data_IF_402741830934
#
_entry.id   IF_402741830934
#
_cell.length_a   1.000
_cell.length_b   1.000
_cell.length_c   1.000
_cell.angle_alpha   90.00
_cell.angle_beta   90.00
_cell.angle_gamma   90.00
#
_symmetry.space_group_name_H-M   'P 1'
#
loop_
_entity.id
_entity.type
_entity.pdbx_description
1 polymer ?
#
# COMPACT_ATOMS: atom_id res chain seq x y z
N UNK A 1 16.19 -5.89 22.20
CA UNK A 1 15.85 -4.85 21.49
C UNK A 1 14.21 -6.37 20.70
N UNK A 2 13.61 -5.90 20.81
CA UNK A 2 12.02 -6.68 20.06
C UNK A 2 12.56 -6.61 19.15
N UNK A 3 12.45 -8.35 18.49
CA UNK A 3 12.24 -8.76 16.93
C UNK A 3 10.89 -8.39 16.24
N UNK A 4 10.75 -7.42 15.21
CA UNK A 4 9.68 -6.71 14.57
C UNK A 4 9.73 -7.15 13.50
N UNK A 5 8.52 -8.31 12.95
CA UNK A 5 7.52 -8.71 12.05
C UNK A 5 6.95 -8.61 11.21
N UNK A 6 6.20 -6.86 11.91
CA UNK A 6 4.73 -6.84 11.67
C UNK A 6 5.38 -5.60 10.24
N UNK A 7 6.40 -5.33 9.15
CA UNK A 7 6.69 -4.79 8.34
C UNK A 7 5.26 -4.41 7.57
N UNK A 8 4.27 -4.90 6.97
CA UNK A 8 3.41 -5.22 6.12
C UNK A 8 2.44 -4.34 6.99
N UNK A 9 2.17 -3.57 8.24
CA UNK A 9 1.70 -2.52 8.90
C UNK A 9 2.29 -1.25 8.63
N UNK A 10 3.22 -1.17 9.24
CA UNK A 10 4.73 -0.31 8.92
C UNK A 10 6.32 -0.55 9.14
N UNK A 11 6.76 -0.40 8.44
CA UNK A 11 8.53 -0.37 8.17
C UNK A 11 9.08 -0.15 9.50
N UNK A 12 9.47 -1.09 10.08
CA UNK A 12 10.78 -0.68 11.06
C UNK A 12 12.07 -1.32 11.83
N UNK A 13 12.75 -0.97 11.63
CA UNK A 13 13.37 0.84 12.01
C UNK A 13 13.12 1.32 10.60
N UNK A 14 13.27 2.72 10.36
CA UNK A 14 13.80 3.65 9.54
C UNK A 14 14.75 3.39 9.55
N UNK A 15 15.14 3.85 8.04
CA UNK A 15 16.52 4.05 7.14
C UNK A 15 17.23 5.37 8.00
N UNK A 16 18.22 5.48 8.11
CA UNK A 16 19.07 6.31 9.20
C UNK A 16 18.90 8.02 8.29
N UNK A 17 19.09 7.83 7.26
CA UNK A 17 19.12 9.54 6.17
C UNK A 17 17.54 9.80 6.28
N UNK A 18 16.26 8.95 6.64
CA UNK A 18 15.07 9.18 6.88
C UNK A 18 14.66 10.15 7.92
N UNK A 19 15.44 9.45 9.12
CA UNK A 19 15.37 9.96 10.46
C UNK A 19 16.17 11.30 10.58
N UNK A 20 17.40 11.45 9.77
CA UNK A 20 18.22 13.01 9.31
C UNK A 20 17.19 13.79 9.21
N UNK A 21 16.68 13.62 7.36
CA UNK A 21 15.72 14.08 6.88
C UNK A 21 14.40 15.14 7.35
N UNK A 22 14.07 14.17 8.49
CA UNK A 22 13.03 14.66 9.07
C UNK A 22 13.35 15.53 10.22
N UNK A 23 14.44 14.86 11.02
CA UNK A 23 14.77 16.40 11.96
C UNK A 23 15.66 17.59 11.37
N UNK A 24 16.28 17.56 10.32
CA UNK A 24 16.94 18.30 9.71
C UNK A 24 15.80 19.59 9.03
N UNK A 25 14.66 19.07 8.53
CA UNK A 25 13.51 19.83 8.16
C UNK A 25 12.41 20.13 9.27
N UNK A 26 12.70 19.75 10.45
CA UNK A 26 11.83 20.17 11.54
C UNK A 26 12.88 21.52 12.16
N UNK A 27 13.72 21.23 12.03
CA UNK A 27 14.35 22.53 12.79
C UNK A 27 14.73 23.42 11.79
N UNK A 28 15.17 23.04 10.55
CA UNK A 28 15.55 24.37 9.43
C UNK A 28 14.98 24.19 8.22
N UNK A 29 13.88 23.47 7.96
CA UNK A 29 13.27 23.63 6.63
C UNK A 29 11.66 23.75 6.61
N UNK A 30 11.25 23.76 7.81
CA UNK A 30 9.66 23.45 8.05
C UNK A 30 8.63 25.20 7.56
N UNK A 31 9.15 25.34 6.43
CA UNK A 31 8.72 26.65 5.87
C UNK A 31 7.46 26.54 4.77
N UNK A 32 6.51 27.55 4.86
CA UNK A 32 5.68 26.78 4.21
C UNK A 32 5.98 27.29 2.46
N UNK A 33 5.98 26.28 1.36
CA UNK A 33 6.27 25.68 0.44
C UNK A 33 5.88 26.47 -0.79
N UNK A 34 4.28 27.28 -0.63
CA UNK A 34 3.63 27.76 -1.34
C UNK A 34 3.70 29.35 -2.51
N UNK A 35 3.72 30.33 -1.51
CA UNK A 35 4.01 31.77 -1.47
C UNK A 35 5.37 32.77 -1.03
N UNK A 36 6.25 32.63 -0.26
CA UNK A 36 7.02 32.92 -0.38
C UNK A 36 8.09 33.32 -0.80
N UNK A 37 8.41 34.58 -1.41
CA UNK A 37 9.57 35.03 -2.52
C UNK A 37 10.79 35.05 -1.58
N UNK A 38 10.79 34.26 -0.09
CA UNK A 38 11.86 34.42 0.64
C UNK A 38 12.62 32.94 0.40
N UNK A 39 14.11 32.92 0.84
CA UNK A 39 14.41 32.10 0.70
C UNK A 39 14.00 30.53 1.40
N UNK A 40 13.58 30.77 2.61
CA UNK A 40 13.02 29.04 3.17
C UNK A 40 11.64 28.50 2.65
N UNK A 41 10.73 29.47 2.03
CA UNK A 41 9.97 28.92 1.15
C UNK A 41 10.32 28.28 -0.07
N UNK A 42 11.35 29.20 -0.58
CA UNK A 42 11.79 28.43 -1.99
C UNK A 42 12.34 27.29 -1.46
N UNK A 43 13.12 27.13 -0.48
CA UNK A 43 13.85 25.70 -0.44
C UNK A 43 12.96 24.55 0.02
N UNK A 44 11.78 24.74 0.78
CA UNK A 44 10.31 23.98 0.98
C UNK A 44 9.79 23.65 -0.36
N UNK A 45 9.53 24.62 -1.34
CA UNK A 45 8.95 24.05 -2.72
C UNK A 45 10.09 23.59 -3.15
N UNK A 46 11.02 23.22 -3.00
CA UNK A 46 12.36 22.92 -3.65
C UNK A 46 12.21 21.22 -3.26
N UNK A 47 12.39 20.97 -1.57
CA UNK A 47 11.93 19.69 -0.97
C UNK A 47 10.70 19.01 -1.04
N UNK A 48 9.30 19.92 -1.24
CA UNK A 48 8.03 18.97 -2.07
C UNK A 48 8.58 18.55 -3.68
N UNK A 49 9.11 19.91 -4.46
CA UNK A 49 8.77 18.98 -5.78
C UNK A 49 10.17 18.06 -5.82
N UNK A 50 10.86 17.77 -4.89
CA UNK A 50 12.24 16.64 -5.10
C UNK A 50 11.63 15.52 -4.72
N UNK A 51 10.97 15.17 -3.44
CA UNK A 51 10.03 14.25 -3.50
C UNK A 51 8.72 13.62 -4.42
N UNK A 52 8.39 14.74 -5.09
CA UNK A 52 7.17 14.74 -6.12
C UNK A 52 7.86 13.66 -7.26
N UNK A 53 9.24 14.43 -8.03
CA UNK A 53 10.02 13.89 -8.84
C UNK A 53 10.45 12.28 -8.62
N UNK A 54 10.94 12.34 -7.09
CA UNK A 54 11.18 10.73 -6.85
C UNK A 54 10.08 9.79 -6.70
N UNK A 55 9.33 10.07 -6.10
CA UNK A 55 7.35 9.18 -5.91
C UNK A 55 7.69 8.91 -7.57
N UNK A 56 7.35 9.96 -8.41
CA UNK A 56 6.80 9.51 -10.03
C UNK A 56 8.20 8.78 -10.60
N UNK A 57 9.46 8.91 -10.40
CA UNK A 57 10.30 7.82 -10.65
C UNK A 57 10.01 6.71 -10.47
N UNK A 58 9.98 6.30 -9.21
CA UNK A 58 9.26 4.81 -8.35
C UNK A 58 8.70 4.32 -9.14
N UNK A 59 7.45 4.74 -10.05
CA UNK A 59 6.23 4.43 -11.04
C UNK A 59 6.34 4.43 -11.75
N UNK A 60 7.23 5.11 -12.48
CA UNK A 60 7.54 5.41 -14.11
C UNK A 60 6.71 6.68 -14.43
N UNK A 61 6.12 7.52 -13.79
CA UNK A 61 4.88 8.66 -13.83
C UNK A 61 5.66 9.78 -14.30
N UNK A 62 5.64 9.71 -16.05
CA UNK A 62 6.25 10.70 -16.79
C UNK A 62 6.06 12.33 -16.17
N UNK A 63 5.43 12.75 -15.69
CA UNK A 63 4.87 14.08 -15.52
C UNK A 63 4.58 13.62 -13.93
N UNK A 64 5.83 14.46 -12.48
CA UNK A 64 5.29 14.24 -11.42
C UNK A 64 4.68 15.04 -10.98
N UNK A 65 3.98 16.44 -11.51
CA UNK A 65 2.55 16.99 -11.21
C UNK A 65 1.30 15.97 -11.02
N UNK A 66 1.31 14.62 -11.63
CA UNK A 66 0.46 13.86 -12.14
C UNK A 66 0.47 12.72 -10.52
N UNK A 67 1.88 13.20 -9.60
CA UNK A 67 1.48 12.81 -8.34
C UNK A 67 0.57 13.77 -7.40
N UNK A 68 0.03 13.19 -6.66
CA UNK A 68 -0.68 13.86 -5.59
C UNK A 68 -0.52 13.34 -4.09
N UNK A 69 0.15 14.47 -3.36
CA UNK A 69 0.48 13.82 -2.12
C UNK A 69 -0.96 14.19 -1.34
N UNK A 70 -1.15 12.80 -0.09
CA UNK A 70 -1.69 12.47 0.56
C UNK A 70 -1.16 12.21 1.99
N UNK A 71 -1.74 12.10 3.11
CA UNK A 71 -1.41 11.55 4.29
C UNK A 71 -1.23 9.76 4.43
N UNK A 72 -1.90 9.17 3.75
CA UNK A 72 -1.83 7.86 3.60
C UNK A 72 -2.35 7.19 2.25
N UNK A 73 -2.01 5.80 2.29
CA UNK A 73 -3.10 4.87 1.22
C UNK A 73 -4.44 4.83 1.14
N UNK A 74 -4.85 5.79 2.45
CA UNK A 74 -6.75 5.36 2.82
C UNK A 74 -7.35 6.51 1.84
N UNK A 75 -5.87 7.57 2.22
CA UNK A 75 -6.92 8.86 1.19
C UNK A 75 -6.88 9.21 0.07
N UNK A 76 -5.60 8.21 -0.35
CA UNK A 76 -4.96 8.38 -1.57
C UNK A 76 -6.34 7.52 -2.34
N UNK A 77 -6.94 6.35 -1.53
CA UNK A 77 -7.90 5.37 -2.40
C UNK A 77 -9.01 6.21 -2.37
N UNK A 78 -9.79 6.87 -1.28
CA UNK A 78 -11.06 7.64 -1.31
C UNK A 78 -11.22 8.96 -1.53
N UNK A 79 -9.45 9.53 -2.44
CA UNK A 79 -9.49 10.21 -3.47
C UNK A 79 -9.81 9.76 -4.40
N UNK A 80 -9.50 8.97 -5.04
CA UNK A 80 -9.60 8.22 -6.01
C UNK A 80 -11.42 7.85 -6.48
N UNK A 81 -11.93 6.84 -5.52
CA UNK A 81 -13.36 6.48 -5.44
C UNK A 81 -14.44 7.22 -5.46
N UNK A 82 -14.04 8.41 -4.72
CA UNK A 82 -14.97 9.49 -4.46
C UNK A 82 -14.75 10.70 -5.65
N UNK A 83 -13.66 10.83 -6.26
CA UNK A 83 -13.03 11.36 -7.30
C UNK A 83 -14.05 11.10 -8.54
N UNK A 84 -14.14 9.89 -8.88
CA UNK A 84 -14.27 8.75 -10.13
C UNK A 84 -15.63 8.83 -10.23
N UNK A 85 -16.22 7.96 -8.96
CA UNK A 85 -16.97 7.63 -8.91
C UNK A 85 -18.70 8.05 -8.80
N UNK A 86 -19.55 7.85 -9.68
CA UNK A 86 -21.25 8.77 -8.86
C UNK A 86 -22.35 7.84 -9.36
N UNK A 87 -23.59 8.11 -8.94
CA UNK A 87 -24.54 7.28 -8.83
C UNK A 87 -25.27 6.91 -10.19
N UNK A 88 -25.29 5.61 -10.62
CA UNK A 88 -25.26 4.62 -11.35
C UNK A 88 -23.84 4.68 -12.23
N UNK A 89 -23.14 4.56 -11.69
CA UNK A 89 -21.98 4.12 -11.98
C UNK A 89 -21.58 2.77 -11.71
N UNK A 90 -21.31 1.63 -11.96
CA UNK A 90 -20.76 0.37 -12.17
C UNK A 90 -19.02 0.13 -11.76
N UNK A 91 -18.64 -0.30 -10.72
CA UNK A 91 -17.17 -0.67 -9.98
C UNK A 91 -17.08 -2.10 -10.16
N UNK A 92 -16.01 -2.83 -10.62
CA UNK A 92 -15.94 -4.06 -10.16
C UNK A 92 -14.59 -4.03 -9.31
N UNK A 93 -14.73 -4.51 -7.86
CA UNK A 93 -13.50 -4.70 -7.42
C UNK A 93 -13.19 -6.28 -6.61
N UNK A 94 -12.62 -6.52 -5.59
CA UNK A 94 -12.58 -8.27 -5.72
C UNK A 94 -12.91 -8.79 -4.13
N UNK A 95 -12.41 -9.72 -3.52
CA UNK A 95 -12.66 -10.18 -2.28
C UNK A 95 -11.51 -9.85 -1.64
N UNK A 96 -10.28 -9.73 -1.80
CA UNK A 96 -9.25 -9.26 -1.43
C UNK A 96 -8.77 -8.24 -0.69
N UNK A 97 -9.88 -7.02 -1.27
CA UNK A 97 -9.31 -5.82 -0.73
C UNK A 97 -9.34 -5.73 0.58
N UNK A 98 -8.37 -4.87 0.59
CA UNK A 98 -8.06 -4.17 2.59
C UNK A 98 -9.46 -2.91 2.83
N UNK A 99 -9.84 -2.62 3.68
CA UNK A 99 -11.24 -1.68 4.43
C UNK A 99 -11.23 -0.65 3.76
N UNK A 100 -9.83 0.38 3.07
CA UNK A 100 -9.76 1.19 2.97
C UNK A 100 -10.37 1.57 1.23
N UNK A 101 -10.46 0.35 0.91
CA UNK A 101 -11.25 0.17 -0.60
C UNK A 101 -13.09 -0.27 -0.20
N UNK A 102 -13.26 -0.95 0.65
CA UNK A 102 -14.07 -1.92 0.80
C UNK A 102 -15.26 -0.77 1.22
N UNK A 103 -14.59 -0.04 2.57
CA UNK A 103 -15.75 1.19 3.28
C UNK A 103 -15.94 1.78 2.77
N UNK A 104 -15.02 2.94 1.37
CA UNK A 104 -15.42 3.74 0.39
C UNK A 104 -16.42 2.90 -0.33
N UNK A 105 -16.20 2.03 -1.43
CA UNK A 105 -17.26 1.24 -1.80
C UNK A 105 -18.37 1.13 -1.51
N UNK A 106 -19.04 0.65 -0.22
CA UNK A 106 -20.09 0.30 0.49
C UNK A 106 -20.85 2.00 0.60
N UNK A 107 -20.04 3.00 1.22
CA UNK A 107 -20.76 4.27 1.45
C UNK A 107 -21.05 4.73 -0.35
N UNK A 108 -20.72 4.85 -0.95
CA UNK A 108 -20.47 4.73 -3.13
C UNK A 108 -21.97 4.02 -2.93
N UNK A 109 -22.13 2.61 -2.56
CA UNK A 109 -23.15 2.19 -3.21
C UNK A 109 -24.60 1.98 -2.62
N UNK A 110 -24.28 2.66 -1.33
CA UNK A 110 -25.31 3.62 -0.85
C UNK A 110 -26.00 4.91 -1.00
N UNK A 111 -24.98 5.86 -2.07
CA UNK A 111 -25.36 6.27 -3.07
C UNK A 111 -25.62 6.46 -4.47
N UNK A 112 -25.69 5.20 -4.47
CA UNK A 112 -26.46 4.56 -6.02
C UNK A 112 -25.84 4.01 -6.94
N UNK A 113 -24.43 3.71 -6.59
CA UNK A 113 -23.00 3.19 -7.34
C UNK A 113 -23.03 1.48 -7.32
N UNK A 114 -23.32 1.10 -8.31
CA UNK A 114 -23.31 -0.51 -8.73
C UNK A 114 -21.84 -1.20 -8.10
N UNK A 115 -21.78 -1.69 -6.87
CA UNK A 115 -20.39 -2.78 -6.37
C UNK A 115 -20.31 -3.98 -6.66
N UNK A 116 -19.96 -4.73 -7.97
CA UNK A 116 -19.99 -5.97 -8.34
C UNK A 116 -18.02 -6.66 -7.64
N UNK A 117 -18.62 -7.38 -6.48
CA UNK A 117 -17.30 -8.30 -5.91
C UNK A 117 -16.72 -9.17 -6.70
N UNK A 118 -15.64 -9.58 -7.18
CA UNK A 118 -15.39 -10.69 -7.49
C UNK A 118 -14.50 -11.87 -6.31
N UNK A 119 -14.82 -13.15 -6.77
CA UNK A 119 -14.34 -13.86 -5.34
C UNK A 119 -12.77 -14.17 -5.74
N UNK A 120 -12.12 -14.27 -4.90
CA UNK A 120 -10.71 -14.85 -4.97
C UNK A 120 -10.92 -16.13 -5.02
N UNK A 121 -9.74 -17.16 -5.23
CA UNK A 121 -9.44 -18.60 -4.65
C UNK A 121 -8.85 -18.59 -3.01
N UNK A 122 -9.30 -19.50 -2.91
CA UNK A 122 -8.28 -20.22 -1.31
C UNK A 122 -7.10 -19.62 -1.05
N UNK A 123 -5.97 -19.22 -2.46
CA UNK A 123 -4.76 -18.57 -2.18
C UNK A 123 -4.85 -17.06 -2.42
N UNK A 124 -5.96 -16.28 -2.22
CA UNK A 124 -6.62 -15.27 -2.68
C UNK A 124 -5.97 -14.32 -4.09
N UNK A 125 -5.89 -15.49 -4.63
CA UNK A 125 -5.81 -15.19 -6.11
C UNK A 125 -6.89 -15.15 -7.12
N UNK A 126 -6.56 -14.04 -7.56
CA UNK A 126 -8.34 -13.58 -8.60
C UNK A 126 -8.55 -14.03 -10.23
N UNK A 127 -8.20 -15.08 -10.80
CA UNK A 127 -8.17 -15.43 -12.13
C UNK A 127 -8.79 -13.86 -12.82
N UNK A 128 -7.58 -12.87 -14.10
CA UNK A 128 -8.35 -12.42 -14.83
C UNK A 128 -9.21 -12.89 -15.50
N UNK A 129 -9.70 -14.10 -15.86
CA UNK A 129 -10.90 -14.46 -16.90
C UNK A 129 -12.12 -13.99 -16.04
N UNK A 130 -11.99 -14.26 -14.66
CA UNK A 130 -13.39 -13.72 -13.55
C UNK A 130 -13.47 -12.26 -13.47
N UNK A 131 -12.47 -11.76 -13.30
CA UNK A 131 -12.11 -10.06 -13.66
C UNK A 131 -12.90 -9.38 -15.13
N UNK A 132 -12.68 -9.94 -16.19
CA UNK A 132 -12.82 -9.84 -17.19
C UNK A 132 -14.48 -9.79 -17.78
N UNK A 133 -14.89 -10.99 -17.16
CA UNK A 133 -16.57 -11.43 -16.98
C UNK A 133 -17.42 -10.86 -16.44
N UNK A 134 -16.62 -10.28 -14.64
CA UNK A 134 -17.28 -9.38 -14.25
C UNK A 134 -17.67 -7.84 -14.56
N UNK A 135 -16.68 -7.51 -15.80
CA UNK A 135 -16.89 -6.36 -16.31
C UNK A 135 -17.65 -5.96 -17.51
N UNK A 136 -18.82 -6.00 -16.97
CA UNK A 136 -19.58 -5.66 -18.06
C UNK A 136 -19.86 -4.45 -19.04
N UNK A 137 -20.21 -4.07 -20.10
CA UNK A 137 -20.55 -2.78 -20.81
C UNK A 137 -21.09 -1.77 -19.48
N UNK A 138 -20.70 -0.54 -19.72
CA UNK A 138 -20.76 0.16 -18.84
C UNK A 138 -19.92 -0.12 -17.38
N UNK A 139 -19.41 -0.79 -16.89
CA UNK A 139 -18.12 -0.78 -16.11
C UNK A 139 -17.35 0.65 -16.31
N UNK A 140 -17.66 1.13 -15.17
CA UNK A 140 -16.45 2.89 -15.54
C UNK A 140 -15.12 2.80 -14.91
N UNK A 141 -15.20 2.07 -13.24
CA UNK A 141 -13.58 1.31 -12.42
C UNK A 141 -13.77 -0.09 -12.20
N UNK A 142 -12.73 -0.62 -12.34
CA UNK A 142 -11.54 -1.51 -11.57
C UNK A 142 -10.85 -1.04 -10.55
N UNK A 143 -11.12 -1.87 -9.53
CA UNK A 143 -10.79 -0.97 -8.50
C UNK A 143 -10.01 -2.28 -7.37
N UNK A 144 -8.69 -3.07 -7.57
CA UNK A 144 -7.79 -3.77 -7.12
C UNK A 144 -6.98 -3.75 -6.33
N UNK A 145 -6.76 -4.53 -5.10
CA UNK A 145 -5.64 -4.46 -4.56
C UNK A 145 -4.05 -5.32 -5.76
N UNK A 146 -2.78 -4.78 -5.34
CA UNK A 146 -1.81 -5.63 -6.26
C UNK A 146 -1.36 -6.80 -5.35
N UNK A 147 -1.44 -6.40 -4.23
CA UNK A 147 -0.82 -7.40 -3.03
C UNK A 147 -1.45 -7.46 -2.07
N UNK A 148 -2.04 -8.60 -1.58
CA UNK A 148 -3.18 -8.95 -0.31
C UNK A 148 -1.86 -8.84 0.73
N UNK A 149 -2.93 -7.68 1.84
CA UNK A 149 -1.97 -7.53 3.22
C UNK A 149 -2.19 -8.88 3.80
N UNK A 150 -3.31 -9.93 3.88
CA UNK A 150 -3.06 -10.92 4.35
C UNK A 150 -2.73 -12.23 3.86
N UNK A 151 -2.57 -12.55 3.06
CA UNK A 151 -2.30 -13.97 2.37
C UNK A 151 -0.57 -13.36 1.26
N UNK A 152 -0.25 -12.27 1.37
CA UNK A 152 0.76 -11.95 0.30
C UNK A 152 1.10 -11.91 -1.04
N UNK A 153 -0.67 -12.44 -1.85
CA UNK A 153 -0.87 -12.93 -2.66
C UNK A 153 -1.10 -11.59 -3.83
N UNK A 154 -0.06 -11.73 -4.81
CA UNK A 154 0.16 -10.88 -6.01
C UNK A 154 -0.84 -11.46 -7.00
N UNK A 155 -1.24 -10.10 -7.19
CA UNK A 155 -2.47 -10.33 -8.79
C UNK A 155 -1.69 -9.49 -9.82
N UNK A 156 -2.41 -9.99 -10.99
CA UNK A 156 -2.44 -10.16 -12.50
C UNK A 156 -2.49 -8.81 -12.73
N UNK A 157 -2.48 -7.33 -12.16
CA UNK A 157 -2.34 -6.27 -12.58
C UNK A 157 -1.66 -5.73 -14.19
N UNK A 158 -0.93 -6.53 -14.34
CA UNK A 158 0.14 -6.09 -15.47
C UNK A 158 -0.74 -7.11 -16.93
N UNK A 159 -1.72 -7.60 -16.64
CA UNK A 159 -2.54 -8.43 -17.56
C UNK A 159 -4.06 -7.33 -17.57
N UNK A 160 -4.47 -7.29 -16.47
CA UNK A 160 -5.74 -6.64 -16.56
C UNK A 160 -5.52 -4.85 -16.66
N UNK A 161 -4.82 -3.90 -16.19
CA UNK A 161 -4.56 -3.08 -16.66
C UNK A 161 -4.84 -2.42 -18.15
N UNK A 162 -4.25 -3.15 -19.54
CA UNK A 162 -3.93 -2.82 -20.70
C UNK A 162 -5.52 -3.49 -21.30
N UNK A 163 -5.86 -4.63 -20.53
CA UNK A 163 -7.36 -5.15 -21.33
C UNK A 163 -8.39 -3.79 -20.53
N UNK A 164 -8.00 -2.98 -19.26
CA UNK A 164 -8.81 -2.50 -18.75
C UNK A 164 -9.23 -1.18 -20.04
N UNK A 165 -7.99 -0.84 -20.12
CA UNK A 165 -7.28 0.35 -21.02
C UNK A 165 -8.29 0.30 -22.53
N UNK A 166 -8.10 -1.03 -23.13
CA UNK A 166 -8.87 -1.30 -24.43
C UNK A 166 -10.33 -1.41 -24.41
N UNK A 167 -11.12 -1.63 -23.16
CA UNK A 167 -12.33 -1.71 -22.90
C UNK A 167 -13.32 -0.63 -22.45
N UNK A 168 -12.15 0.81 -22.26
CA UNK A 168 -12.28 2.15 -21.91
C UNK A 168 -12.89 2.38 -20.34
N UNK A 169 -12.43 1.13 -19.32
CA UNK A 169 -12.66 0.87 -17.95
C UNK A 169 -11.09 1.67 -16.87
N UNK A 170 -11.45 2.32 -16.35
CA UNK A 170 -10.46 3.15 -15.51
C UNK A 170 -10.09 2.01 -14.29
N UNK A 171 -8.76 1.82 -14.46
CA UNK A 171 -7.79 1.13 -13.52
C UNK A 171 -7.12 1.23 -12.20
N UNK A 172 -7.68 1.47 -11.16
CA UNK A 172 -7.68 1.60 -9.78
C UNK A 172 -7.05 0.88 -9.40
N UNK A 173 -5.23 1.17 -8.81
CA UNK A 173 -4.91 -0.08 -7.95
C UNK A 173 -4.24 0.32 -6.62
N UNK A 174 -4.29 -0.50 -5.42
CA UNK A 174 -4.52 -0.39 -4.15
C UNK A 174 -2.43 -0.76 -4.31
N UNK A 175 -1.68 0.11 -4.22
CA UNK A 175 -0.19 -0.86 -4.41
C UNK A 175 0.32 -0.70 -3.05
N UNK A 176 -0.42 -0.41 -1.94
CA UNK A 176 0.00 0.10 -0.40
C UNK A 176 0.95 -1.50 0.16
N UNK A 177 0.95 -2.51 -0.50
CA UNK A 177 1.87 -4.23 -0.24
C UNK A 177 2.90 -4.32 -1.33
N UNK A 178 2.79 -3.38 -2.15
CA UNK A 178 3.66 -3.25 -3.69
C UNK A 178 4.83 -2.59 -4.26
N UNK A 179 3.97 -1.25 -3.71
CA UNK A 179 5.38 -0.30 -3.92
C UNK A 179 6.35 0.10 -3.19
N UNK A 180 7.51 -0.26 -3.83
CA UNK A 180 9.00 -0.17 -2.88
C UNK A 180 9.12 -1.55 -2.81
N UNK A 181 8.77 -2.55 -2.91
CA UNK A 181 8.81 -4.00 -3.25
C UNK A 181 8.83 -4.79 -4.61
N UNK A 182 8.19 -4.46 -5.77
CA UNK A 182 8.09 -5.02 -6.71
C UNK A 182 7.67 -4.04 -8.13
N UNK A 183 8.08 -4.12 -9.37
CA UNK A 183 8.67 -2.79 -10.05
C UNK A 183 7.19 -2.42 -10.60
N UNK A 184 6.61 -1.21 -10.43
CA UNK A 184 5.45 -0.82 -11.08
C UNK A 184 5.59 0.10 -11.97
N UNK A 185 5.48 0.18 -12.86
CA UNK A 185 4.92 1.06 -14.25
C UNK A 185 3.93 1.72 -14.64
N UNK A 186 3.11 2.30 -14.31
CA UNK A 186 2.14 3.17 -14.77
C UNK A 186 1.72 3.00 -16.41
N UNK A 187 2.38 3.34 -17.12
CA UNK A 187 2.52 3.67 -18.31
C UNK A 187 2.20 1.78 -18.92
N UNK A 188 3.46 0.85 -18.57
CA UNK A 188 3.32 -0.21 -19.37
C UNK A 188 2.26 -1.18 -18.64
N UNK A 189 1.90 -0.86 -17.23
CA UNK A 189 0.89 -2.06 -16.60
C UNK A 189 -0.12 -1.11 -16.93
N UNK A 190 -0.67 -0.08 -17.83
CA UNK A 190 -1.96 0.86 -18.28
C UNK A 190 -2.54 1.12 -16.39
N UNK A 191 -2.27 1.52 -15.49
CA UNK A 191 -2.58 2.18 -14.61
C UNK A 191 -3.08 3.51 -14.69
N UNK A 192 -4.68 3.73 -14.50
CA UNK A 192 -4.75 5.11 -14.36
C UNK A 192 -4.28 5.86 -13.08
N UNK A 193 -5.00 4.70 -11.69
CA UNK A 193 -4.89 5.58 -10.37
C UNK A 193 -4.22 4.46 -9.88
N UNK A 194 -2.62 5.22 -8.98
CA UNK A 194 -2.07 4.28 -8.25
C UNK A 194 -2.23 4.52 -6.60
N UNK A 195 -2.56 4.13 -5.53
CA UNK A 195 -2.52 4.22 -4.69
C UNK A 195 -1.21 3.74 -3.76
N UNK A 196 -0.70 4.74 -3.15
CA UNK A 196 0.78 4.43 -2.28
C UNK A 196 1.00 4.80 -0.97
N UNK A 197 1.25 4.38 0.02
CA UNK A 197 1.64 5.01 1.02
C UNK A 197 2.88 4.77 1.07
N UNK A 198 3.87 5.46 1.57
CA UNK A 198 4.88 6.71 2.23
C UNK A 198 5.90 5.30 3.16
N UNK A 199 5.18 5.14 4.18
CA UNK A 199 6.08 4.45 5.09
C UNK A 199 5.61 2.90 5.53
N UNK A 200 5.61 2.32 4.86
CA UNK A 200 5.54 0.62 4.16
C UNK A 200 6.95 0.26 3.64
N UNK A 201 7.06 -0.64 2.15
CA UNK A 201 8.00 -0.81 2.14
C UNK A 201 9.22 -0.18 0.92
N UNK A 202 8.24 1.54 0.85
CA UNK A 202 8.99 2.61 0.72
C UNK A 202 9.87 3.30 2.02
N UNK A 203 9.80 3.05 3.09
CA UNK A 203 10.73 3.32 4.53
C UNK A 203 10.26 4.31 5.14
N UNK A 204 9.60 5.18 4.25
CA UNK A 204 9.69 6.93 4.88
C UNK A 204 8.50 6.50 5.87
N UNK A 205 8.21 8.05 6.47
CA UNK A 205 7.31 8.32 7.78
C UNK A 205 6.00 8.47 7.70
N UNK A 206 5.51 7.59 8.42
CA UNK A 206 3.76 7.94 8.41
C UNK A 206 3.11 9.13 8.09
N UNK A 207 2.28 9.40 8.01
CA UNK A 207 1.19 10.93 7.56
C UNK A 207 1.86 11.37 6.09
N UNK A 208 2.44 9.86 5.12
CA UNK A 208 2.70 10.37 3.98
C UNK A 208 2.47 8.92 3.15
N UNK A 209 2.48 9.56 1.74
CA UNK A 209 1.64 8.64 0.94
C UNK A 209 1.47 9.80 -0.16
N UNK A 210 1.23 8.62 -1.79
CA UNK A 210 0.65 9.94 -3.07
C UNK A 210 -0.73 8.83 -3.52
N UNK A 211 -1.51 9.54 -4.49
CA UNK A 211 -2.06 8.92 -5.37
C UNK A 211 -0.95 9.16 -7.09
N UNK A 212 -1.28 8.60 -7.79
CA UNK A 212 -0.50 8.75 -9.22
C UNK A 212 -1.74 8.97 -9.97
N UNK A 213 -2.19 9.92 -10.63
CA UNK A 213 -3.09 10.27 -11.57
C UNK A 213 -3.20 10.38 -12.92
N UNK A 214 -4.21 8.79 -13.80
CA UNK A 214 -3.01 8.77 -14.95
C UNK A 214 -3.22 10.50 -16.31
N UNK A 215 -2.63 10.47 -17.02
CA UNK A 215 -3.65 11.25 -18.07
C UNK A 215 -4.48 11.10 -18.53
N UNK A 216 -5.22 12.57 -18.44
CA UNK A 216 -6.68 12.35 -19.01
C UNK A 216 -7.73 12.10 -18.00
N UNK A 217 -7.64 11.25 -17.08
CA UNK A 217 -7.92 11.24 -15.52
C UNK A 217 -8.53 12.10 -14.56
N UNK A 218 -9.90 12.52 -14.84
CA UNK A 218 -10.55 13.91 -14.04
C UNK A 218 -11.13 13.35 -13.13
N UNK A 219 -10.66 14.07 -11.67
CA UNK A 219 -11.16 13.98 -9.84
C UNK A 219 -11.86 14.56 -9.88
N UNK A 220 -12.72 14.75 -9.27
CA UNK A 220 -13.08 15.96 -7.83
C UNK A 220 -12.29 15.51 -7.03
N UNK A 221 -12.21 16.71 -6.70
CA UNK A 221 -11.46 17.08 -5.18
C UNK A 221 -12.03 16.73 -4.14
N UNK A 222 -11.53 15.66 -2.97
CA UNK A 222 -11.98 15.02 -1.68
C UNK A 222 -12.13 16.13 -0.84
N UNK A 223 -10.56 17.40 -0.65
CA UNK A 223 -10.88 18.59 0.05
C UNK A 223 -10.85 20.22 -0.94
N UNK A 224 -11.55 20.66 -0.43
CA UNK A 224 -11.64 22.13 -0.93
C UNK A 224 -10.99 23.18 -0.53
N UNK A 225 -10.65 24.32 -0.62
CA UNK A 225 -9.45 25.10 0.33
C UNK A 225 -8.40 25.67 -0.54
N UNK A 226 -7.67 26.45 0.56
CA UNK A 226 -5.89 27.25 -0.02
C UNK A 226 -5.11 26.23 -0.54
N UNK A 227 -4.90 26.16 -1.60
CA UNK A 227 -3.94 25.57 -2.98
C UNK A 227 -2.64 26.39 -2.78
N UNK A 228 -2.65 27.88 -2.26
CA UNK A 228 -1.61 28.38 -2.82
C UNK A 228 -1.48 29.39 -4.44
N UNK A 229 -2.49 28.57 -5.25
CA UNK A 229 -2.38 29.25 -6.59
C UNK A 229 -3.57 30.17 -6.34
N UNK A 230 -3.82 30.85 -7.52
CA UNK A 230 -5.37 31.19 -7.87
C UNK A 230 -6.04 31.89 -6.87
N UNK A 231 -5.71 32.62 -5.49
CA UNK A 231 -6.37 33.39 -4.42
C UNK A 231 -7.06 34.26 -4.76
N UNK A 232 -7.48 35.39 -6.25
CA UNK A 232 -8.48 36.03 -6.20
C UNK A 232 -10.00 35.05 -6.49
N UNK A 233 -9.82 33.63 -7.11
CA UNK A 233 -11.15 32.83 -7.18
C UNK A 233 -11.54 32.11 -5.98
N UNK A 234 -13.06 31.97 -6.13
CA UNK A 234 -13.66 31.35 -5.39
C UNK A 234 -14.08 29.59 -5.91
N UNK A 235 -13.60 29.94 -7.11
CA UNK A 235 -13.11 28.05 -7.52
C UNK A 235 -11.57 27.32 -7.09
N UNK A 236 -12.02 26.01 -7.07
CA UNK A 236 -10.77 25.27 -6.92
C UNK A 236 -10.17 25.30 -8.13
N UNK A 237 -8.60 25.14 -8.36
CA UNK A 237 -7.87 25.35 -9.46
C UNK A 237 -7.65 23.72 -10.51
N UNK A 238 -8.01 24.03 -11.32
CA UNK A 238 -8.14 22.80 -12.60
C UNK A 238 -6.48 22.17 -13.01
N UNK A 239 -5.64 22.83 -12.43
CA UNK A 239 -4.49 22.26 -12.84
C UNK A 239 -4.07 21.34 -11.51
N UNK A 240 -3.14 19.86 -12.07
CA UNK A 240 -2.45 19.25 -11.09
C UNK A 240 -0.85 19.78 -10.82
N UNK A 241 -0.65 20.18 -9.40
CA UNK A 241 -1.46 18.92 -8.48
C UNK A 241 -2.31 19.90 -7.25
N UNK A 242 -2.24 20.88 -7.42
CA UNK A 242 -2.84 22.01 -6.72
C UNK A 242 -4.73 22.02 -6.67
N UNK A 243 -4.93 21.42 -7.59
CA UNK A 243 -6.56 20.91 -7.59
C UNK A 243 -6.69 20.05 -6.79
N UNK A 244 -5.84 19.26 -6.21
CA UNK A 244 -6.64 18.07 -5.30
C UNK A 244 -5.31 17.99 -3.92
N UNK A 245 -4.56 18.79 -3.97
CA UNK A 245 -3.88 19.10 -2.53
C UNK A 245 -4.27 20.73 -1.98
N UNK A 246 -5.20 20.50 -1.29
CA UNK A 246 -5.69 21.53 -0.46
C UNK A 246 -5.07 21.83 0.91
N UNK A 247 -4.29 22.92 1.16
CA UNK A 247 -4.22 23.13 2.74
C UNK A 247 -2.25 23.04 2.61
N UNK A 248 -1.94 23.18 4.12
CA UNK A 248 -0.35 23.41 3.58
C UNK A 248 0.30 21.85 3.69
N UNK A 249 1.00 21.18 2.81
CA UNK A 249 1.43 20.22 2.41
C UNK A 249 2.40 20.15 3.76
N UNK A 250 2.89 18.63 4.18
CA UNK A 250 3.48 17.79 5.24
C UNK A 250 4.99 18.06 4.49
N UNK A 251 5.95 19.49 4.63
CA UNK A 251 7.06 19.94 3.94
C UNK A 251 8.12 18.65 4.83
N UNK A 252 7.76 18.20 6.37
CA UNK A 252 8.88 17.67 7.31
C UNK A 252 8.52 16.23 6.43
N UNK A 253 7.54 15.86 6.62
CA UNK A 253 7.10 14.37 6.04
C UNK A 253 7.47 14.27 4.82
N UNK A 254 7.60 15.18 3.89
CA UNK A 254 8.15 14.57 2.19
C UNK A 254 9.58 14.72 2.61
N UNK A 255 9.91 15.61 3.23
CA UNK A 255 11.59 15.45 3.16
C UNK A 255 11.97 13.99 3.75
N UNK A 256 11.26 13.00 4.67
CA UNK A 256 11.80 12.25 5.01
C UNK A 256 10.95 11.32 3.94
N UNK A 257 10.16 10.96 3.30
CA UNK A 257 9.73 10.84 1.91
C UNK A 257 10.82 10.18 1.05
N UNK A 258 11.07 11.71 0.87
CA UNK A 258 12.08 11.47 -0.78
C UNK A 258 13.61 11.29 0.05
N UNK A 259 14.04 11.35 1.20
CA UNK A 259 15.18 10.49 1.49
C UNK A 259 14.89 8.84 1.54
N UNK A 260 13.60 9.07 1.64
CA UNK A 260 13.10 7.30 1.67
C UNK A 260 13.62 6.49 -0.03
N UNK A 261 12.77 7.81 -0.91
CA UNK A 261 13.24 7.10 -2.13
C UNK A 261 14.05 6.99 -2.67
N UNK A 262 14.85 7.96 -2.30
CA UNK A 262 16.55 7.96 -2.66
C UNK A 262 17.11 6.80 -2.05
N UNK A 263 17.11 6.68 -0.71
CA UNK A 263 17.84 5.11 -0.14
C UNK A 263 17.16 4.01 -1.19
N UNK A 264 15.82 3.86 -1.28
CA UNK A 264 15.42 2.56 -1.98
C UNK A 264 16.16 2.96 -3.45
N UNK A 265 16.18 3.92 -4.12
CA UNK A 265 17.22 3.92 -5.16
C UNK A 265 18.43 3.65 -4.94
N UNK A 266 18.70 3.88 -4.28
CA UNK A 266 20.88 3.54 -4.12
C UNK A 266 20.52 2.11 -3.66
N UNK A 267 19.74 1.34 -3.04
CA UNK A 267 19.92 0.02 -2.50
C UNK A 267 19.57 -0.80 -3.81
N UNK A 268 18.49 -0.23 -4.69
CA UNK A 268 17.72 -0.67 -5.72
C UNK A 268 16.89 -2.02 -5.27
N UNK A 269 15.75 -1.82 -6.07
CA UNK A 269 14.22 -2.48 -5.74
C UNK A 269 14.69 -3.98 -5.83
N UNK A 270 15.34 -4.65 -6.64
CA UNK A 270 15.86 -5.78 -6.94
C UNK A 270 16.20 -6.64 -6.03
N UNK A 271 17.67 -5.80 -5.04
CA UNK A 271 18.05 -6.52 -4.05
C UNK A 271 17.08 -6.27 -2.65
N UNK A 272 16.32 -5.43 -2.59
CA UNK A 272 15.21 -5.56 -1.66
C UNK A 272 14.00 -6.28 -1.69
N UNK A 273 13.80 -6.79 -2.97
CA UNK A 273 12.77 -7.69 -3.66
C UNK A 273 13.80 -9.45 -3.21
N UNK A 274 15.00 -9.06 -3.88
CA UNK A 274 15.77 -10.80 -3.49
C UNK A 274 16.00 -11.46 -1.87
N UNK A 275 16.50 -9.96 -1.10
CA UNK A 275 15.79 -10.11 0.09
C UNK A 275 15.08 -10.35 0.90
N UNK A 276 14.33 -9.98 0.79
CA UNK A 276 12.94 -10.42 1.59
C UNK A 276 12.43 -11.53 0.89
N UNK A 277 12.75 -12.05 -0.25
CA UNK A 277 11.51 -13.26 -0.96
C UNK A 277 12.57 -14.45 -0.47
N UNK A 278 14.33 -14.26 -0.14
CA UNK A 278 15.13 -15.35 0.37
C UNK A 278 14.75 -15.41 2.25
N UNK A 279 14.32 -14.57 2.86
CA UNK A 279 13.54 -14.52 4.14
C UNK A 279 12.15 -15.19 4.29
N UNK A 280 11.10 -14.63 2.91
CA UNK A 280 9.81 -15.72 2.76
C UNK A 280 10.66 -16.77 2.63
N UNK A 281 11.60 -17.27 1.72
CA UNK A 281 11.42 -18.80 1.57
C UNK A 281 11.96 -19.22 2.65
N UNK A 282 13.09 -18.79 3.61
CA UNK A 282 12.92 -19.73 4.69
C UNK A 282 11.91 -19.43 5.71
N UNK A 283 11.41 -18.62 5.59
CA UNK A 283 9.94 -18.84 6.91
C UNK A 283 9.20 -19.62 6.48
N UNK A 284 8.71 -19.95 5.13
CA UNK A 284 7.95 -20.49 4.91
C UNK A 284 8.43 -21.94 4.72
N UNK A 285 9.14 -22.70 4.40
CA UNK A 285 9.86 -23.69 4.37
C UNK A 285 9.94 -24.25 5.99
N UNK A 286 10.15 -23.27 6.88
CA UNK A 286 10.58 -23.19 8.26
C UNK A 286 9.04 -24.06 8.90
N UNK A 287 8.09 -22.67 8.60
CA UNK A 287 6.79 -23.44 8.89
C UNK A 287 6.20 -24.20 8.89
N UNK A 288 6.24 -24.40 7.30
CA UNK A 288 5.52 -26.29 6.79
C UNK A 288 6.16 -27.25 7.64
N UNK A 289 7.13 -27.00 8.32
CA UNK A 289 8.07 -28.27 9.23
C UNK A 289 6.89 -28.19 10.66
N UNK A 290 6.51 -27.49 10.90
CA UNK A 290 5.69 -27.33 11.71
C UNK A 290 4.05 -28.03 11.91
N UNK A 291 4.04 -29.52 12.01
CA UNK A 291 2.83 -30.28 11.67
C UNK A 291 1.36 -29.36 12.49
N UNK A 292 1.24 -28.10 13.68
CA UNK A 292 0.27 -27.67 14.38
C UNK A 292 0.19 -26.12 13.37
N UNK A 293 1.51 -25.90 12.43
CA UNK A 293 1.24 -24.66 11.55
C UNK A 293 0.23 -24.92 10.06
N UNK A 294 -0.67 -24.63 9.80
CA UNK A 294 -1.74 -23.79 9.01
C UNK A 294 -1.17 -22.45 8.43
N UNK A 295 -0.89 -22.92 6.71
CA UNK A 295 -0.05 -21.16 5.99
C UNK A 295 -1.29 -21.16 5.11
N UNK A 296 -1.53 -19.61 4.82
CA UNK A 296 -2.70 -18.72 3.78
C UNK A 296 -1.91 -18.34 3.22
N UNK A 297 -2.70 -18.57 1.56
CA UNK A 297 -1.56 -18.06 0.44
C UNK A 297 -1.26 -18.29 -0.66
N UNK A 298 0.07 -18.21 -1.50
CA UNK A 298 0.72 -18.61 -2.25
C UNK A 298 1.66 -19.64 -1.41
N UNK A 299 1.83 -21.02 -2.48
CA UNK A 299 2.48 -21.83 -1.96
C UNK A 299 4.29 -21.78 -2.66
N UNK A 300 4.30 -20.89 -3.46
CA UNK A 300 5.22 -20.34 -4.32
C UNK A 300 5.87 -18.79 -4.02
N UNK A 301 6.86 -18.39 -3.66
CA UNK A 301 7.37 -17.06 -3.11
C UNK A 301 7.79 -16.06 -4.64
N UNK A 302 7.41 -16.34 -5.90
CA UNK A 302 7.26 -15.87 -6.86
C UNK A 302 6.34 -14.76 -6.92
N UNK A 303 5.13 -15.19 -6.62
CA UNK A 303 4.07 -14.38 -6.29
C UNK A 303 3.63 -14.08 -5.26
N UNK A 304 4.68 -13.79 -4.44
CA UNK A 304 4.02 -13.71 -2.72
C UNK A 304 4.78 -11.85 -2.75
N UNK A 305 4.20 -11.73 -1.92
CA UNK A 305 4.46 -10.17 -0.98
C UNK A 305 4.77 -10.72 0.53
N UNK A 306 5.29 -9.84 1.14
CA UNK A 306 6.22 -9.45 1.92
C UNK A 306 5.26 -10.19 3.36
N UNK A 307 3.96 -10.17 2.94
CA UNK A 307 3.04 -10.76 4.16
C UNK A 307 2.39 -12.15 4.11
N UNK A 308 2.53 -12.95 5.24
CA UNK A 308 2.32 -14.14 4.96
C UNK A 308 1.72 -14.66 6.49
N UNK A 309 0.47 -14.97 6.35
CA UNK A 309 -0.74 -15.50 7.52
C UNK A 309 -0.75 -17.06 7.66
N UNK A 310 -0.73 -16.95 9.16
CA UNK A 310 -0.59 -18.83 9.54
C UNK A 310 -1.93 -18.83 10.72
N UNK A 311 -2.06 -19.68 10.88
CA UNK A 311 -2.89 -20.12 11.70
C UNK A 311 -1.90 -21.66 13.07
N UNK A 312 -2.34 -21.53 13.87
CA UNK A 312 -1.48 -22.53 14.83
C UNK A 312 -2.54 -23.23 15.64
N UNK A 313 -2.45 -24.87 15.29
CA UNK A 313 -3.85 -25.43 16.06
C UNK A 313 -4.07 -25.88 17.45
N UNK A 314 -4.88 -25.42 18.35
CA UNK A 314 -5.37 -25.42 19.56
C UNK A 314 -5.17 -24.06 20.00
N UNK A 315 -4.89 -22.86 19.37
CA UNK A 315 -4.74 -21.75 19.36
C UNK A 315 -5.39 -20.89 18.70
N UNK A 316 -5.94 -19.88 19.76
CA UNK A 316 -6.60 -18.80 19.24
C UNK A 316 -5.28 -17.42 18.37
N UNK A 317 -5.11 -17.20 17.57
CA UNK A 317 -4.05 -16.33 17.02
C UNK A 317 -3.91 -15.14 17.49
N UNK A 318 -4.85 -14.17 18.36
CA UNK A 318 -4.29 -13.35 19.58
C UNK A 318 -3.45 -14.06 20.97
N UNK A 319 -3.81 -15.33 21.03
CA UNK A 319 -3.00 -15.91 22.05
C UNK A 319 -1.85 -16.19 21.83
N UNK A 320 -1.39 -16.80 20.37
CA UNK A 320 -0.12 -17.07 19.86
C UNK A 320 0.68 -15.34 19.54
N UNK A 321 -0.02 -14.63 18.93
CA UNK A 321 0.93 -12.88 19.41
C UNK A 321 0.90 -12.67 20.60
N UNK A 322 0.17 -12.71 21.49
CA UNK A 322 0.70 -12.28 23.06
C UNK A 322 1.72 -13.41 23.71
N UNK A 323 1.53 -14.59 22.82
CA UNK A 323 3.17 -15.31 23.97
C UNK A 323 4.40 -15.07 22.96
N UNK A 324 3.85 -14.84 21.76
CA UNK A 324 5.01 -14.63 20.57
C UNK A 324 5.47 -13.03 21.26
N UNK A 325 5.22 -12.07 21.79
CA UNK A 325 5.41 -10.84 22.29
C UNK A 325 6.31 -10.90 23.69
N UNK A 326 5.56 -11.55 24.74
CA UNK A 326 5.66 -11.17 26.15
C UNK A 326 6.69 -12.81 26.30
N UNK A 327 7.04 -13.91 25.93
CA UNK A 327 7.45 -14.63 25.96
C UNK A 327 9.32 -14.92 25.02
N UNK A 328 8.76 -14.61 24.13
CA UNK A 328 9.92 -14.35 23.07
C UNK A 328 10.09 -13.12 22.54
N UNK A 329 9.72 -11.88 23.34
CA UNK A 329 10.26 -10.46 22.27
C UNK A 329 10.07 -10.55 20.68
N UNK A 330 9.14 -10.88 20.49
CA UNK A 330 8.80 -10.86 19.28
C UNK A 330 7.43 -10.26 18.52
N UNK A 331 7.38 -9.08 17.72
CA UNK A 331 6.37 -8.54 17.51
C UNK A 331 5.70 -8.83 16.35
N UNK A 332 4.46 -9.47 16.05
CA UNK A 332 3.54 -9.66 15.08
C UNK A 332 2.27 -9.14 15.36
N UNK A 333 1.80 -8.99 13.84
CA UNK A 333 0.48 -8.80 14.07
C UNK A 333 -0.90 -9.95 14.31
N UNK A 334 -2.15 -9.90 14.77
CA UNK A 334 -3.01 -10.95 14.86
C UNK A 334 -4.39 -10.55 14.35
N UNK A 335 -5.09 -11.04 13.92
CA UNK A 335 -6.76 -10.66 13.84
C UNK A 335 -7.06 -10.51 12.13
N UNK A 336 -7.98 -9.79 11.83
CA UNK A 336 -8.31 -9.53 10.39
C UNK A 336 -7.79 -8.47 9.39
N UNK A 337 -6.72 -8.25 9.84
CA UNK A 337 -5.63 -7.41 9.10
C UNK A 337 -6.10 -6.14 8.59
N UNK A 338 -7.52 -5.91 9.11
CA UNK A 338 -8.15 -4.72 7.80
C UNK A 338 -8.78 -5.43 6.65
N UNK A 339 -8.56 -6.76 6.78
CA UNK A 339 -9.70 -7.30 5.59
C UNK A 339 -10.42 -8.22 5.80
N UNK A 340 -11.89 -8.30 6.37
CA UNK A 340 -12.20 -9.13 6.78
C UNK A 340 -13.01 -10.14 5.44
N UNK A 341 -13.37 -9.44 4.15
CA UNK A 341 -13.80 -10.32 3.13
C UNK A 341 -12.65 -10.95 2.89
N UNK A 342 -11.36 -11.08 2.71
CA UNK A 342 -9.99 -11.96 2.57
C UNK A 342 -10.02 -13.18 3.71
N UNK A 343 -10.39 -12.94 4.86
CA UNK A 343 -10.64 -13.90 5.46
C UNK A 343 -11.98 -15.10 5.42
N UNK A 344 -12.88 -14.20 5.14
CA UNK A 344 -13.83 -15.15 4.57
C UNK A 344 -13.79 -15.78 3.34
N UNK A 345 -12.82 -15.44 2.64
CA UNK A 345 -12.58 -15.94 1.21
C UNK A 345 -11.47 -17.33 1.65
N UNK A 346 -10.42 -16.94 2.74
CA UNK A 346 -9.61 -18.07 2.76
C UNK A 346 -9.59 -18.86 4.13
N UNK A 347 -11.24 -18.66 4.36
CA UNK A 347 -12.17 -19.59 6.01
C UNK A 347 -11.83 -19.44 7.29
N UNK A 348 -10.64 -18.14 7.48
CA UNK A 348 -10.09 -17.81 8.48
C UNK A 348 -10.86 -16.55 9.42
N UNK A 349 -12.32 -16.06 8.60
CA UNK A 349 -13.10 -14.92 9.01
C UNK A 349 -14.12 -16.06 10.92
N UNK A 350 -14.38 -15.56 11.85
CA UNK A 350 -13.80 -14.42 12.60
C UNK A 350 -12.80 -14.14 13.18
N UNK A 351 -12.34 -15.36 13.15
CA UNK A 351 -10.64 -15.33 14.30
C UNK A 351 -9.50 -14.67 13.49
N UNK A 352 -9.62 -15.13 12.18
CA UNK A 352 -8.25 -13.72 11.46
C UNK A 352 -7.30 -14.94 11.48
N UNK A 353 -6.19 -14.36 11.89
CA UNK A 353 -4.64 -15.39 11.69
C UNK A 353 -3.45 -14.29 12.46
N UNK A 354 -2.52 -15.11 12.37
CA UNK A 354 -1.17 -14.38 12.59
C UNK A 354 -0.62 -14.22 11.44
N UNK A 355 -0.39 -12.82 11.25
CA UNK A 355 0.34 -12.13 9.86
C UNK A 355 2.03 -11.87 10.72
N UNK A 356 3.30 -12.37 9.88
CA UNK A 356 4.18 -12.16 9.67
C UNK A 356 4.72 -11.51 8.87
N UNK A 357 5.71 -10.35 8.95
CA UNK A 357 6.03 -9.96 7.35
C UNK A 357 7.65 -9.36 8.03
N UNK A 358 8.63 -9.74 7.37
CA UNK A 358 9.83 -9.61 7.46
C UNK A 358 9.83 -8.12 6.79
N UNK A 359 10.69 -7.55 6.51
CA UNK A 359 11.00 -6.23 6.14
C UNK A 359 12.67 -5.89 5.11
N UNK A 360 13.08 -5.00 5.24
CA UNK A 360 14.39 -4.81 4.69
C UNK A 360 15.61 -4.95 5.67
N UNK A 361 15.32 -4.54 7.34
CA UNK A 361 16.21 -4.97 8.31
C UNK A 361 15.95 -5.97 8.67
N UNK A 362 15.52 -6.91 8.39
CA UNK A 362 15.44 -8.23 8.94
C UNK A 362 16.49 -9.35 8.72
N UNK A 363 17.16 -10.09 9.13
CA UNK A 363 17.85 -10.92 9.21
C UNK A 363 17.51 -12.36 8.53
N UNK A 364 18.52 -13.36 8.15
CA UNK A 364 18.24 -14.77 8.64
C UNK A 364 18.31 -15.34 9.81
N UNK A 365 19.11 -14.66 10.51
CA UNK A 365 18.85 -14.88 12.18
C UNK A 365 17.36 -15.03 13.12
N UNK A 366 17.08 -13.66 12.02
CA UNK A 366 15.55 -13.03 12.67
C UNK A 366 14.14 -14.12 12.98
N UNK A 367 14.41 -14.70 11.27
CA UNK A 367 14.04 -16.04 11.04
C UNK A 367 14.02 -17.24 11.58
N UNK A 368 15.09 -17.01 12.04
CA UNK A 368 15.28 -18.77 13.01
C UNK A 368 15.07 -18.26 14.18
N UNK A 369 15.12 -17.58 15.02
CA UNK A 369 14.80 -16.98 16.02
C UNK A 369 13.42 -17.05 16.35
N UNK A 370 12.07 -16.69 15.31
CA UNK A 370 10.79 -16.51 15.02
C UNK A 370 10.36 -18.00 14.81
N UNK A 371 11.21 -18.71 14.06
CA UNK A 371 10.83 -20.64 13.68
C UNK A 371 10.65 -21.06 15.16
N UNK A 372 11.90 -21.39 16.22
CA UNK A 372 12.02 -21.47 17.30
C UNK A 372 10.80 -21.11 18.30
N UNK A 373 10.59 -20.47 18.08
CA UNK A 373 9.80 -19.48 19.17
C UNK A 373 8.53 -20.10 18.72
N UNK A 374 8.12 -19.99 17.55
CA UNK A 374 6.45 -20.84 17.02
C UNK A 374 6.54 -22.48 17.29
N UNK A 375 8.26 -23.10 16.43
CA UNK A 375 8.03 -24.61 17.38
C UNK A 375 7.88 -24.70 18.95
N UNK A 376 8.11 -24.29 19.99
CA UNK A 376 8.04 -24.25 21.08
C UNK A 376 6.38 -23.76 21.49
N UNK A 377 6.07 -22.72 21.48
CA UNK A 377 4.35 -22.32 21.35
C UNK A 377 3.85 -24.20 20.66
N UNK A 378 3.83 -24.57 19.65
CA UNK A 378 3.43 -26.03 19.06
C UNK A 378 3.74 -26.92 20.00
N UNK A 379 4.81 -27.31 20.89
CA UNK A 379 5.57 -28.27 21.60
C UNK A 379 4.30 -28.34 22.78
N UNK A 380 3.64 -27.22 23.01
CA UNK A 380 3.51 -26.91 24.60
C UNK A 380 2.85 -25.54 24.81
#
# INVERSE_FOLDING_TARGET
MTLYLDNAATSFPKPEPVCTAVDHAMRHGAANPGRGGYRLSLEAGRTVLAARTAAARLVGMPDPAQIIFVANATEALNLALFGVLRAGDRVVTTSMEHNAVVRPLRALADQGVEVVKVPADRSGFIPPADVKRACTPGTRLLAMTHCSNVTGTLQAVEELGPWCRAQGILCLVDAAQSAGLFPLDVGAMAIDLLAVPGHKAIMGPPGTGFLCVGSGVQLKPLLYGGTGTRSMSDAQPDELPERLESGTLNVVGLAGLHAALEFLQEIGLNRVREHERALLDQLLAGLRRIPAVHLYGPTATERHGGALSFTLAGFDPAVVGYRLDHEFDIGVRVGLHCAPDAHRTIGTFPQGTVRVSPGWFNSHADIDRFLAAVHALAAG
#
